data_IF_815356941475
#
_entry.id   IF_815356941475
#
_cell.length_a   1.000
_cell.length_b   1.000
_cell.length_c   1.000
_cell.angle_alpha   90.00
_cell.angle_beta   90.00
_cell.angle_gamma   90.00
#
_symmetry.space_group_name_H-M   'P 1'
#
loop_
_entity.id
_entity.type
_entity.pdbx_description
1 polymer ?
#
# COMPACT_ATOMS: atom_id res chain seq x y z
N UNK A 1 -2.20 7.77 10.99
CA UNK A 1 -1.08 8.33 10.36
C UNK A 1 -1.95 8.83 9.01
N UNK A 2 -1.66 9.77 8.36
CA UNK A 2 -2.26 10.52 7.06
C UNK A 2 -0.88 9.61 6.11
N UNK A 3 -1.29 9.40 4.77
CA UNK A 3 -0.63 9.35 3.22
C UNK A 3 0.63 9.28 3.67
N UNK A 4 1.40 10.54 4.17
CA UNK A 4 2.23 11.19 4.12
C UNK A 4 3.11 10.43 4.78
N UNK A 5 2.72 10.30 6.22
CA UNK A 5 3.71 10.24 7.11
C UNK A 5 3.69 8.11 7.16
N UNK A 6 2.62 7.57 6.74
CA UNK A 6 2.91 6.28 6.16
C UNK A 6 3.60 5.77 5.19
N UNK A 7 3.83 6.56 3.80
CA UNK A 7 4.84 6.67 3.03
C UNK A 7 6.22 6.82 3.56
N UNK A 8 6.46 7.57 4.35
CA UNK A 8 7.96 8.13 5.25
C UNK A 8 8.27 6.78 5.96
N UNK A 9 7.20 6.52 7.01
CA UNK A 9 7.57 5.23 7.60
C UNK A 9 8.07 4.00 6.58
N UNK A 10 7.20 3.64 5.42
CA UNK A 10 7.17 2.64 4.70
C UNK A 10 8.57 2.44 4.19
N UNK A 11 8.66 3.82 3.75
CA UNK A 11 10.54 3.79 3.17
C UNK A 11 11.71 4.09 3.81
N UNK A 12 11.34 3.92 5.08
CA UNK A 12 12.54 3.82 5.78
C UNK A 12 12.84 2.80 6.46
N UNK A 13 11.64 1.60 6.09
CA UNK A 13 11.76 -0.22 6.44
C UNK A 13 12.28 -0.56 4.66
N UNK A 14 11.85 -0.27 3.93
CA UNK A 14 12.00 -0.61 2.75
C UNK A 14 11.65 0.44 1.22
N UNK A 15 12.15 -0.08 0.32
CA UNK A 15 12.41 0.69 -0.85
C UNK A 15 11.42 -0.13 -2.17
N UNK A 16 11.07 -0.82 -1.85
CA UNK A 16 9.81 -1.88 -2.52
C UNK A 16 8.96 -2.13 -2.34
N UNK A 17 7.68 -0.99 -2.59
CA UNK A 17 6.73 -1.08 -2.38
C UNK A 17 5.82 -0.02 -3.48
N UNK A 18 4.62 -0.12 -3.25
CA UNK A 18 3.80 0.90 -3.96
C UNK A 18 2.20 0.56 -3.92
N UNK A 19 1.56 1.78 -4.71
CA UNK A 19 -0.01 1.59 -4.77
C UNK A 19 -0.09 1.87 -5.68
N UNK A 20 -1.25 1.22 -6.86
CA UNK A 20 -1.75 1.22 -7.90
C UNK A 20 -3.03 1.58 -8.07
N UNK A 21 -3.59 2.26 -9.08
CA UNK A 21 -4.87 2.44 -8.82
C UNK A 21 -5.27 0.88 -9.63
N UNK A 22 -6.74 0.23 -9.29
CA UNK A 22 -7.34 -0.72 -9.86
C UNK A 22 -7.96 -0.45 -11.60
N UNK A 23 -7.67 -0.99 -12.25
CA UNK A 23 -8.45 -1.14 -13.56
C UNK A 23 -10.00 -1.10 -13.43
N UNK A 24 -10.46 -0.32 -14.78
CA UNK A 24 -11.63 0.18 -14.83
C UNK A 24 -13.06 -0.49 -14.80
N UNK A 25 -12.65 -1.73 -14.14
CA UNK A 25 -14.08 -2.07 -13.70
C UNK A 25 -13.29 -2.80 -11.98
N UNK A 26 -12.53 -2.36 -11.54
CA UNK A 26 -13.18 -2.60 -10.28
C UNK A 26 -12.43 -1.08 -9.54
N UNK A 27 -13.36 -0.57 -8.50
CA UNK A 27 -13.51 1.01 -7.69
C UNK A 27 -11.91 0.32 -6.56
N UNK A 28 -11.10 0.96 -6.86
CA UNK A 28 -10.18 0.89 -5.69
C UNK A 28 -8.78 1.09 -5.89
N UNK A 29 -7.96 0.44 -5.25
CA UNK A 29 -6.08 0.28 -5.07
C UNK A 29 -5.51 -0.83 -4.75
N UNK A 30 -4.16 -1.72 -5.62
CA UNK A 30 -4.14 -2.36 -5.28
C UNK A 30 -2.45 -1.83 -4.68
N UNK A 31 -2.11 -2.49 -3.87
CA UNK A 31 -1.07 -2.98 -2.59
C UNK A 31 0.07 -3.63 -3.69
N UNK A 32 1.55 -3.03 -2.70
CA UNK A 32 2.50 -4.18 -3.38
C UNK A 32 3.40 -3.93 -2.75
N UNK A 33 4.33 -4.55 -1.89
CA UNK A 33 5.55 -4.62 -1.72
C UNK A 33 6.13 -5.82 -1.08
N UNK A 34 7.56 -5.74 -1.28
CA UNK A 34 8.65 -6.75 -1.37
C UNK A 34 8.73 -8.29 -2.75
N UNK A 35 8.09 -6.84 -3.84
CA UNK A 35 7.85 -8.17 -4.78
C UNK A 35 6.60 -8.75 -4.94
N UNK A 36 5.78 -8.64 -4.43
CA UNK A 36 4.28 -9.19 -4.09
C UNK A 36 3.15 -8.07 -3.87
N UNK A 37 2.25 -8.53 -4.77
CA UNK A 37 0.91 -8.06 -4.78
C UNK A 37 0.06 -8.44 -3.25
N UNK A 38 -0.70 -7.11 -2.05
CA UNK A 38 -1.13 -7.50 -1.23
C UNK A 38 -2.46 -8.22 -1.67
N UNK A 39 -3.29 -9.43 -0.89
CA UNK A 39 -4.43 -9.94 -1.19
C UNK A 39 -5.55 -8.94 -2.08
N UNK A 40 -5.72 -7.53 -1.08
CA UNK A 40 -6.99 -7.05 -1.19
C UNK A 40 -6.77 -5.66 -2.12
N UNK A 41 -8.11 -5.43 -2.61
CA UNK A 41 -8.11 -3.99 -3.20
C UNK A 41 -8.86 -2.92 -2.24
N UNK A 42 -7.82 -1.90 -2.14
CA UNK A 42 -8.40 -0.94 -0.96
C UNK A 42 -9.55 0.14 -1.56
N UNK A 43 -9.86 1.02 -1.33
CA UNK A 43 -10.89 1.66 -1.26
C UNK A 43 -10.05 2.99 -1.27
N UNK A 44 -8.85 2.96 -0.82
CA UNK A 44 -8.44 4.33 -0.64
C UNK A 44 -6.61 4.19 -0.71
N UNK A 45 -6.23 4.98 -1.64
CA UNK A 45 -4.18 4.84 -1.33
C UNK A 45 -4.12 4.86 0.19
N UNK A 46 -4.80 5.77 0.90
CA UNK A 46 -4.17 5.82 2.12
C UNK A 46 -4.56 4.53 3.34
N UNK A 47 -5.71 3.64 2.94
CA UNK A 47 -5.80 2.48 3.14
C UNK A 47 -4.92 1.69 2.63
N UNK A 48 -4.27 1.39 1.63
CA UNK A 48 -3.70 0.44 0.96
C UNK A 48 -2.14 0.59 1.65
N UNK A 49 -1.63 1.71 1.80
CA UNK A 49 -0.77 2.30 2.41
C UNK A 49 -0.37 2.02 3.68
N UNK A 50 -1.43 1.66 4.55
CA UNK A 50 -1.79 1.45 6.31
C UNK A 50 -1.35 -0.08 5.64
N UNK A 51 -2.37 -0.81 5.00
CA UNK A 51 -1.75 -2.35 4.52
C UNK A 51 -0.99 -2.66 4.33
N UNK A 52 0.56 -1.99 3.76
CA UNK A 52 1.35 -2.44 3.15
C UNK A 52 2.64 -1.95 4.84
N UNK A 53 2.29 -1.02 5.45
CA UNK A 53 2.82 -0.83 6.75
C UNK A 53 2.28 -2.13 7.53
N UNK A 54 1.22 -2.49 8.22
CA UNK A 54 0.96 -3.37 8.46
C UNK A 54 1.74 -4.73 8.33
N UNK A 55 1.81 -4.90 7.02
CA UNK A 55 2.60 -6.27 6.51
C UNK A 55 3.75 -6.14 6.92
N UNK A 56 4.33 -4.88 6.56
CA UNK A 56 5.89 -5.12 7.35
C UNK A 56 6.64 -4.80 8.76
N UNK A 57 5.48 -5.08 9.90
CA UNK A 57 5.14 -4.34 11.00
C UNK A 57 4.80 -5.88 11.94
N UNK A 58 4.43 -6.57 11.06
CA UNK A 58 4.25 -8.11 12.10
C UNK A 58 5.17 -9.18 12.32
#
# INVERSE_FOLDING_TARGET
MNEEELSNVIELITSDYGVEDADECDHGYYAYVDGGYLPDVYQSRGSALQAIYETLTQ
#
